data_IF_481345373991
#
_entry.id   IF_481345373991
#
_cell.length_a   1.000
_cell.length_b   1.000
_cell.length_c   1.000
_cell.angle_alpha   90.00
_cell.angle_beta   90.00
_cell.angle_gamma   90.00
#
_symmetry.space_group_name_H-M   'P 1'
#
loop_
_entity.id
_entity.type
_entity.pdbx_description
1 polymer ?
#
# COMPACT_ATOMS: atom_id res chain seq x y z
N UNK A 1 24.89 10.77 26.92
CA UNK A 1 24.66 9.25 27.32
C UNK A 1 23.95 8.25 25.87
N UNK A 2 25.06 7.81 25.13
CA UNK A 2 24.37 7.19 24.57
C UNK A 2 24.02 5.66 24.55
N UNK A 3 22.66 5.60 24.25
CA UNK A 3 21.57 4.62 24.28
C UNK A 3 21.86 3.61 23.05
N UNK A 4 23.06 2.47 23.50
CA UNK A 4 23.06 1.29 22.51
C UNK A 4 21.95 0.43 22.60
N UNK A 5 21.32 0.99 20.93
CA UNK A 5 20.38 0.35 20.92
C UNK A 5 20.47 -1.30 20.37
N UNK A 6 20.66 -2.23 21.12
CA UNK A 6 20.91 -3.21 20.96
C UNK A 6 19.89 -4.29 19.75
N UNK A 7 20.06 -4.63 18.45
CA UNK A 7 19.54 -4.21 17.51
C UNK A 7 19.30 -5.87 17.38
N UNK A 8 17.81 -6.13 18.24
CA UNK A 8 17.54 -7.62 17.14
C UNK A 8 16.69 -7.33 16.25
N UNK A 9 17.00 -7.45 15.37
CA UNK A 9 16.00 -7.07 14.04
C UNK A 9 14.68 -8.17 13.76
N UNK A 10 14.24 -7.43 14.75
CA UNK A 10 12.56 -8.08 14.63
C UNK A 10 11.93 -7.42 13.06
N UNK A 11 12.18 -8.83 12.19
CA UNK A 11 11.61 -8.24 10.80
C UNK A 11 10.03 -8.24 10.72
N UNK A 12 9.47 -7.10 10.89
CA UNK A 12 8.48 -6.70 10.79
C UNK A 12 7.55 -7.53 9.97
N UNK A 13 8.23 -7.36 8.59
CA UNK A 13 7.38 -8.27 7.62
C UNK A 13 8.36 -8.96 7.19
N UNK A 14 7.54 -9.99 7.14
CA UNK A 14 7.96 -11.20 5.85
C UNK A 14 6.95 -10.84 4.40
N UNK A 15 7.77 -10.45 3.73
CA UNK A 15 6.75 -10.75 2.49
C UNK A 15 7.11 -11.59 1.49
N UNK A 16 6.23 -12.53 1.57
CA UNK A 16 6.24 -13.62 0.18
C UNK A 16 5.31 -13.54 -1.11
N UNK A 17 6.51 -13.71 -1.82
CA UNK A 17 5.63 -13.65 -3.64
C UNK A 17 5.00 -15.03 -4.05
N UNK A 18 4.01 -15.20 -4.74
CA UNK A 18 4.19 -16.32 -5.54
C UNK A 18 5.03 -16.21 -6.50
N UNK A 19 5.49 -17.38 -7.45
CA UNK A 19 6.47 -17.57 -8.34
C UNK A 19 6.28 -16.44 -9.61
N UNK A 20 5.11 -16.63 -10.13
CA UNK A 20 5.10 -15.60 -11.11
C UNK A 20 4.31 -14.29 -11.16
N UNK A 21 4.83 -13.86 -9.91
CA UNK A 21 4.81 -12.26 -9.70
C UNK A 21 5.39 -11.35 -10.54
N UNK A 22 4.99 -10.46 -11.21
CA UNK A 22 5.84 -9.74 -11.96
C UNK A 22 7.18 -9.44 -11.68
N UNK A 23 8.28 -9.59 -12.32
CA UNK A 23 9.31 -8.66 -11.28
C UNK A 23 9.44 -7.61 -11.23
N UNK A 24 8.98 -6.56 -11.76
CA UNK A 24 8.88 -5.25 -11.81
C UNK A 24 7.96 -4.54 -10.79
N UNK A 25 6.55 -5.08 -10.46
CA UNK A 25 5.59 -4.67 -9.44
C UNK A 25 6.44 -5.49 -7.92
N UNK A 26 6.68 -6.46 -7.79
CA UNK A 26 7.54 -7.16 -6.90
C UNK A 26 8.78 -6.55 -6.00
N UNK A 27 9.60 -5.10 -7.22
CA UNK A 27 10.59 -4.88 -7.33
C UNK A 27 10.16 -3.66 -6.16
N UNK A 28 8.64 -3.01 -6.91
CA UNK A 28 7.74 -1.74 -5.73
C UNK A 28 7.80 -2.34 -4.71
N UNK A 29 6.94 -3.04 -4.49
CA UNK A 29 6.04 -3.84 -3.83
C UNK A 29 7.27 -3.58 -2.01
N UNK A 30 8.78 -4.38 -2.61
CA UNK A 30 9.72 -5.11 -1.70
C UNK A 30 10.34 -3.41 -1.37
N UNK A 31 10.56 -2.41 -2.14
CA UNK A 31 11.21 -1.27 -1.45
C UNK A 31 10.22 -0.25 -0.46
N UNK A 32 8.80 -0.30 -1.00
CA UNK A 32 7.82 0.03 0.04
C UNK A 32 7.44 -0.67 1.06
N UNK A 33 7.55 -1.49 1.14
CA UNK A 33 7.79 -2.55 2.47
C UNK A 33 9.33 -2.27 3.24
N UNK A 34 10.49 -2.04 2.64
CA UNK A 34 11.38 -1.52 3.46
C UNK A 34 11.58 -0.39 3.85
N UNK A 35 10.89 0.69 2.99
CA UNK A 35 10.50 1.78 3.50
C UNK A 35 9.60 2.16 4.69
N UNK A 36 8.28 1.71 4.38
CA UNK A 36 7.38 1.51 5.56
C UNK A 36 7.91 0.88 6.99
N UNK A 37 9.42 -0.11 7.03
CA UNK A 37 10.12 -0.38 8.30
C UNK A 37 10.74 0.66 8.86
N UNK A 38 11.31 1.14 7.83
CA UNK A 38 12.25 2.32 8.44
C UNK A 38 11.39 3.44 9.41
N UNK A 39 10.42 3.96 9.21
CA UNK A 39 9.30 5.27 9.34
C UNK A 39 8.66 4.86 10.49
N UNK A 40 8.16 3.10 10.25
CA UNK A 40 7.33 2.96 11.58
C UNK A 40 7.57 1.41 12.57
N UNK A 41 7.61 1.44 13.57
CA UNK A 41 7.16 0.18 14.44
C UNK A 41 6.38 -0.51 14.07
N UNK A 42 6.46 -1.46 14.29
CA UNK A 42 5.76 -2.79 14.33
C UNK A 42 5.87 -3.67 15.57
N UNK A 43 4.82 -3.43 16.75
CA UNK A 43 4.67 -4.12 17.53
C UNK A 43 4.58 -5.75 17.68
N UNK A 44 4.22 -5.89 16.51
CA UNK A 44 3.75 -7.84 16.28
C UNK A 44 4.05 -7.67 14.65
N UNK A 45 4.91 -9.15 14.56
CA UNK A 45 5.22 -9.17 12.67
C UNK A 45 3.51 -9.48 12.32
N UNK A 46 4.01 -8.64 10.93
CA UNK A 46 2.79 -9.19 10.53
C UNK A 46 3.34 -9.73 8.88
N UNK A 47 3.54 -10.59 8.52
CA UNK A 47 3.43 -11.22 7.32
C UNK A 47 2.58 -10.75 6.28
N UNK A 48 3.47 -10.55 4.90
CA UNK A 48 2.28 -9.95 3.95
C UNK A 48 2.68 -10.82 2.29
N UNK A 49 1.83 -11.90 1.90
CA UNK A 49 1.51 -12.18 1.04
C UNK A 49 0.91 -11.84 -0.13
N UNK A 50 1.87 -11.90 -1.30
CA UNK A 50 1.61 -11.05 -2.79
C UNK A 50 1.34 -12.47 -3.79
N UNK A 51 0.17 -12.36 -3.96
CA UNK A 51 -0.75 -13.70 -4.60
C UNK A 51 -0.88 -12.95 -6.51
N UNK A 52 -0.06 -14.28 -7.12
CA UNK A 52 -0.43 -13.95 -8.55
C UNK A 52 -1.83 -14.28 -8.63
N UNK A 53 -3.25 -13.67 -8.53
CA UNK A 53 -4.26 -13.60 -8.61
C UNK A 53 -4.94 -12.21 -8.92
N UNK A 54 -5.93 -12.10 -9.48
CA UNK A 54 -6.56 -11.19 -10.07
C UNK A 54 -7.75 -10.67 -8.78
N UNK A 55 -7.96 -10.94 -7.56
CA UNK A 55 -8.55 -10.73 -6.59
C UNK A 55 -8.07 -12.09 -5.11
N UNK A 56 -8.25 -11.32 -3.97
CA UNK A 56 -8.45 -12.42 -2.83
C UNK A 56 -10.15 -12.36 -2.42
N UNK A 57 -10.13 -13.77 -1.87
CA UNK A 57 -11.31 -13.90 -1.49
C UNK A 57 -11.78 -13.63 -0.10
N UNK A 58 -12.35 -12.81 0.19
CA UNK A 58 -12.50 -12.42 1.90
C UNK A 58 -13.64 -13.40 2.69
N UNK A 59 -13.71 -13.66 3.83
CA UNK A 59 -13.97 -14.98 4.56
C UNK A 59 -15.54 -14.94 4.10
N UNK A 60 -16.56 -14.22 3.61
CA UNK A 60 -17.98 -13.29 3.49
C UNK A 60 -18.09 -14.03 2.14
N UNK A 61 -16.77 -14.36 1.09
CA UNK A 61 -16.54 -14.15 -0.41
C UNK A 61 -16.68 -13.68 -1.29
N UNK A 62 -16.69 -12.28 -0.56
CA UNK A 62 -16.66 -11.29 -1.05
C UNK A 62 -14.91 -11.20 -2.12
N UNK A 63 -14.81 -10.64 -3.29
CA UNK A 63 -13.90 -10.28 -4.06
C UNK A 63 -12.99 -8.86 -3.76
N UNK A 64 -11.80 -8.96 -3.17
CA UNK A 64 -10.86 -7.74 -2.99
C UNK A 64 -9.35 -7.98 -3.42
N UNK A 65 -8.86 -6.57 -3.60
CA UNK A 65 -7.79 -6.42 -3.79
C UNK A 65 -6.40 -6.55 -3.04
N UNK A 66 -7.22 -6.82 -1.66
CA UNK A 66 -6.35 -7.25 -0.11
C UNK A 66 -7.13 -7.26 0.31
N UNK A 67 -6.65 -7.78 1.66
CA UNK A 67 -7.21 -7.87 2.73
C UNK A 67 -6.20 -8.42 3.99
N UNK A 68 -6.62 -7.61 5.04
CA UNK A 68 -5.92 -7.74 6.11
C UNK A 68 -6.73 -8.84 6.90
N UNK A 69 -6.41 -9.97 7.85
CA UNK A 69 -6.69 -10.76 8.72
C UNK A 69 -6.19 -10.44 10.06
N UNK A 70 -6.98 -10.36 10.72
CA UNK A 70 -6.34 -9.92 12.27
C UNK A 70 -7.24 -11.01 13.20
N UNK A 71 -6.44 -11.64 13.51
CA UNK A 71 -7.09 -12.96 14.49
C UNK A 71 -7.75 -12.05 16.05
N UNK A 72 -8.96 -12.87 16.68
CA UNK A 72 -9.23 -12.91 17.89
C UNK A 72 -8.56 -12.37 18.75
N UNK A 73 -8.08 -13.44 19.01
CA UNK A 73 -6.28 -13.14 20.49
C UNK A 73 -5.42 -12.74 19.65
N UNK A 74 -5.39 -11.21 20.32
CA UNK A 74 -3.81 -10.32 19.96
C UNK A 74 -2.35 -10.95 20.15
N UNK A 75 -2.54 -12.60 20.79
CA UNK A 75 -1.25 -12.85 20.26
C UNK A 75 -0.72 -13.87 19.69
N UNK A 76 -1.75 -14.04 18.67
CA UNK A 76 -1.51 -15.03 17.68
C UNK A 76 -1.00 -14.00 16.36
N UNK A 77 -0.79 -14.48 15.68
CA UNK A 77 0.16 -13.47 14.33
C UNK A 77 -0.82 -12.86 13.25
N UNK A 78 -0.92 -11.79 13.10
CA UNK A 78 -2.02 -11.55 12.32
C UNK A 78 -1.27 -11.76 10.80
N UNK A 79 -2.38 -11.50 9.45
CA UNK A 79 -1.29 -11.64 8.02
C UNK A 79 -2.13 -10.70 7.29
N UNK A 80 -1.23 -10.35 5.90
CA UNK A 80 -2.09 -9.29 5.00
C UNK A 80 -1.99 -10.40 3.84
N UNK A 81 -2.75 -10.38 2.53
CA UNK A 81 -2.51 -10.67 1.32
C UNK A 81 -3.41 -9.79 0.37
N UNK A 82 -2.42 -9.61 -0.98
CA UNK A 82 -2.54 -8.93 -1.81
C UNK A 82 -2.55 -9.58 -2.97
N UNK A 83 -3.59 -9.57 -4.14
CA UNK A 83 -3.47 -9.65 -5.18
C UNK A 83 -2.99 -8.81 -6.09
N UNK A 84 -1.89 -9.72 -7.07
CA UNK A 84 -1.14 -8.99 -7.81
C UNK A 84 -1.22 -9.57 -9.47
N UNK A 85 -2.15 -10.02 -9.76
CA UNK A 85 -2.23 -11.03 -11.10
C UNK A 85 -2.86 -10.53 -11.97
N UNK A 86 -3.46 -8.82 -11.70
CA UNK A 86 -4.49 -8.17 -12.51
C UNK A 86 -3.07 -7.18 -12.71
N UNK A 87 -1.94 -6.84 -12.52
CA UNK A 87 -0.77 -5.82 -12.40
C UNK A 87 -1.00 -5.33 -14.27
N UNK A 88 -0.41 -6.62 -15.21
CA UNK A 88 -0.96 -6.16 -15.97
C UNK A 88 -1.81 -5.88 -17.25
N UNK A 89 -2.56 -6.19 -16.39
CA UNK A 89 -3.95 -5.77 -17.62
C UNK A 89 -4.26 -4.55 -17.01
N UNK A 90 -4.18 -4.05 -15.71
CA UNK A 90 -3.97 -2.80 -15.30
C UNK A 90 -3.37 -1.53 -15.87
N UNK A 91 -1.86 -1.97 -16.14
CA UNK A 91 -0.85 -1.45 -16.93
C UNK A 91 -1.15 -0.87 -17.92
N UNK A 92 -1.73 -1.90 -18.78
CA UNK A 92 -2.54 -2.03 -20.31
C UNK A 92 -3.68 -0.98 -20.47
N UNK A 93 -4.06 -0.75 -19.52
CA UNK A 93 -5.42 -0.06 -19.07
C UNK A 93 -5.44 1.54 -19.03
N UNK A 94 -4.38 1.83 -17.82
CA UNK A 94 -4.14 2.85 -16.99
C UNK A 94 -3.09 3.58 -17.35
N UNK A 95 -2.13 3.08 -18.24
CA UNK A 95 -0.27 3.02 -17.94
C UNK A 95 0.11 2.87 -16.70
N UNK A 96 1.52 2.57 -16.83
CA UNK A 96 2.47 2.20 -15.73
C UNK A 96 2.25 2.71 -14.13
N UNK A 97 2.70 3.93 -14.40
CA UNK A 97 2.53 4.97 -13.15
C UNK A 97 1.54 4.59 -12.49
N UNK A 98 -0.13 4.79 -12.91
CA UNK A 98 -1.29 4.20 -12.52
C UNK A 98 -1.22 2.70 -11.32
N UNK A 99 -0.95 2.09 -12.71
CA UNK A 99 -0.76 0.58 -12.27
C UNK A 99 -0.08 0.69 -10.87
N UNK A 100 1.32 0.89 -11.14
CA UNK A 100 1.93 0.56 -10.05
C UNK A 100 1.34 1.67 -8.54
N UNK A 101 1.12 2.48 -8.71
CA UNK A 101 0.26 3.59 -7.68
C UNK A 101 -1.10 2.64 -7.18
N UNK A 102 -1.91 2.24 -8.18
CA UNK A 102 -3.31 1.26 -7.47
C UNK A 102 -2.73 0.15 -6.65
N UNK A 103 -1.73 -0.51 -7.16
CA UNK A 103 -1.21 -1.45 -6.39
C UNK A 103 -0.07 -1.47 -5.22
N UNK A 104 0.95 -0.46 -4.87
CA UNK A 104 1.38 -0.22 -3.96
C UNK A 104 0.36 0.49 -2.92
N UNK A 105 -0.78 1.31 -3.05
CA UNK A 105 -2.22 1.61 -2.34
C UNK A 105 -2.59 0.60 -1.08
N UNK A 106 -2.80 -0.31 -1.62
CA UNK A 106 -2.79 -1.84 -0.75
C UNK A 106 -2.06 -2.03 0.62
N UNK A 107 -0.70 -2.06 0.42
CA UNK A 107 -0.06 -2.04 1.33
C UNK A 107 -0.52 -1.21 2.81
N UNK A 108 -0.31 -0.07 2.51
CA UNK A 108 -0.88 0.94 3.99
C UNK A 108 -2.00 1.01 3.96
N UNK A 109 -2.72 0.51 3.43
CA UNK A 109 -4.26 0.37 3.42
C UNK A 109 -4.76 -0.92 4.38
N UNK A 110 -3.97 -2.29 4.34
CA UNK A 110 -4.42 -3.52 5.13
C UNK A 110 -3.08 -2.85 6.35
N UNK A 111 -2.50 -2.39 6.46
CA UNK A 111 -1.46 -1.97 7.08
C UNK A 111 -2.23 -1.31 8.33
N UNK A 112 -3.01 0.33 8.25
CA UNK A 112 -3.99 0.81 8.50
C UNK A 112 -4.63 -0.32 9.59
N UNK A 113 -5.64 -0.88 8.57
CA UNK A 113 -6.02 -2.08 9.76
C UNK A 113 -5.39 -3.30 10.48
N UNK A 114 -4.13 -3.26 10.40
CA UNK A 114 -3.47 -3.83 11.22
C UNK A 114 -2.79 -3.20 12.66
N UNK A 115 -2.81 -1.50 12.21
CA UNK A 115 -2.68 -0.47 13.20
C UNK A 115 -3.95 -0.77 14.15
N UNK A 116 -5.00 -0.58 13.63
CA UNK A 116 -6.48 -0.52 13.89
C UNK A 116 -6.59 -1.30 14.89
N UNK A 117 -6.20 -2.98 14.63
CA UNK A 117 -6.30 -3.81 15.22
C UNK A 117 -5.80 -4.10 16.60
N UNK A 118 -4.45 -3.55 16.47
CA UNK A 118 -3.27 -3.87 17.15
C UNK A 118 -3.48 -2.92 18.30
N UNK A 119 -3.97 -1.91 18.15
CA UNK A 119 -4.27 -0.88 19.18
C UNK A 119 -5.71 -0.80 19.58
N UNK A 120 -6.68 -1.60 19.45
CA UNK A 120 -7.86 -1.77 19.94
C UNK A 120 -8.45 -0.94 19.38
N UNK A 121 -8.68 -0.45 17.72
CA UNK A 121 -9.17 0.83 18.22
C UNK A 121 -10.40 0.94 17.09
N UNK A 122 -11.78 1.55 17.86
CA UNK A 122 -12.85 1.04 17.95
C UNK A 122 -13.85 2.19 17.18
N UNK A 123 -13.75 1.86 15.56
CA UNK A 123 -14.46 2.77 14.72
C UNK A 123 -15.61 2.15 14.04
N UNK A 124 -16.18 2.90 13.51
CA UNK A 124 -17.66 1.93 12.48
C UNK A 124 -17.00 1.63 11.62
N UNK A 125 -17.32 0.11 10.65
CA UNK A 125 -16.65 -0.55 9.80
C UNK A 125 -16.77 0.83 8.92
N UNK A 126 -17.19 1.86 8.45
CA UNK A 126 -17.15 2.60 7.71
C UNK A 126 -15.97 3.69 7.57
N UNK A 127 -16.23 4.06 8.83
CA UNK A 127 -15.06 5.04 9.73
C UNK A 127 -14.16 4.24 9.43
N UNK A 128 -13.24 2.85 9.61
CA UNK A 128 -11.96 2.24 9.59
C UNK A 128 -11.84 1.88 7.69
N UNK A 129 -12.56 2.02 6.94
CA UNK A 129 -12.01 1.87 5.48
C UNK A 129 -11.48 3.16 5.24
N UNK A 130 -12.49 4.52 5.87
CA UNK A 130 -12.24 5.91 5.33
C UNK A 130 -10.84 6.58 5.71
N UNK A 131 -10.64 5.48 7.40
CA UNK A 131 -9.08 6.02 7.88
C UNK A 131 -8.28 5.50 6.59
N UNK A 132 -8.14 4.11 6.63
CA UNK A 132 -7.44 3.15 5.53
C UNK A 132 -7.11 3.68 4.47
N UNK A 133 -8.07 4.43 3.63
CA UNK A 133 -8.02 5.19 2.44
C UNK A 133 -7.27 6.24 2.23
N UNK A 134 -7.78 7.15 3.01
CA UNK A 134 -7.01 8.28 3.45
C UNK A 134 -5.44 8.23 3.91
N UNK A 135 -5.52 7.46 4.76
CA UNK A 135 -3.92 7.41 5.36
C UNK A 135 -2.72 6.71 3.83
N UNK A 136 -3.35 5.77 3.40
CA UNK A 136 -3.12 4.87 2.48
C UNK A 136 -2.74 5.67 1.14
N UNK A 137 -3.67 6.65 1.19
CA UNK A 137 -2.80 7.96 -0.10
C UNK A 137 -1.98 9.05 0.64
N UNK A 138 -1.89 9.39 1.98
CA UNK A 138 -1.09 10.30 2.33
C UNK A 138 -0.01 9.47 2.11
N UNK A 139 0.36 8.04 2.67
CA UNK A 139 1.96 7.30 2.85
C UNK A 139 2.12 6.98 1.24
N UNK A 140 1.21 6.96 0.43
CA UNK A 140 1.74 6.24 -1.10
C UNK A 140 2.67 8.01 -1.67
N UNK A 141 1.39 8.74 -1.08
CA UNK A 141 2.46 10.16 -1.68
C UNK A 141 3.83 10.06 -1.30
N UNK A 142 4.14 10.19 0.16
CA UNK A 142 5.50 10.39 0.63
C UNK A 142 5.95 9.48 -0.13
N UNK A 143 6.09 8.35 -0.30
CA UNK A 143 6.69 7.61 -0.76
C UNK A 143 7.44 7.70 -1.97
N UNK A 144 6.45 7.98 -2.83
CA UNK A 144 6.50 8.25 -4.32
C UNK A 144 7.68 9.65 -4.08
N UNK A 145 7.07 11.00 -3.33
CA UNK A 145 8.10 11.87 -2.99
C UNK A 145 9.19 11.82 -2.77
N UNK A 146 9.38 10.97 -2.09
CA UNK A 146 11.04 10.82 -1.33
C UNK A 146 11.40 9.36 -2.11
N UNK A 147 11.29 8.59 -2.75
CA UNK A 147 11.83 7.50 -3.58
C UNK A 147 11.71 7.35 -5.03
N UNK A 148 10.13 8.12 -5.38
CA UNK A 148 10.13 8.26 -7.21
C UNK A 148 9.63 9.35 -7.69
N UNK A 149 10.35 10.49 -7.24
CA UNK A 149 10.39 12.01 -7.66
C UNK A 149 9.40 12.15 -8.84
N UNK A 150 10.31 11.52 -10.37
CA UNK A 150 9.81 11.58 -11.17
C UNK A 150 8.30 11.17 -11.29
N UNK A 151 8.32 10.02 -10.94
CA UNK A 151 6.72 9.72 -10.82
C UNK A 151 5.70 9.98 -9.94
N UNK A 152 5.92 10.60 -8.96
CA UNK A 152 5.30 11.39 -8.34
C UNK A 152 4.87 12.67 -9.09
N UNK A 153 5.72 13.58 -9.75
CA UNK A 153 5.56 14.85 -10.76
C UNK A 153 4.65 14.17 -11.68
N UNK A 154 4.93 13.10 -12.27
CA UNK A 154 3.90 12.43 -13.68
C UNK A 154 2.15 12.43 -12.52
N UNK A 155 2.29 11.73 -11.57
CA UNK A 155 1.03 11.62 -11.23
C UNK A 155 0.11 12.59 -10.23
N UNK A 156 0.99 13.34 -9.66
CA UNK A 156 0.46 14.41 -8.70
C UNK A 156 0.04 15.60 -9.20
N UNK A 157 0.87 16.25 -10.70
CA UNK A 157 1.72 17.83 -10.68
C UNK A 157 1.14 17.94 -12.12
N UNK A 158 0.78 16.88 -13.21
CA UNK A 158 0.42 16.97 -14.31
C UNK A 158 -0.83 17.93 -14.52
N UNK A 159 -1.26 18.51 -13.74
CA UNK A 159 -2.98 19.00 -13.69
C UNK A 159 -2.84 20.54 -14.45
N UNK A 160 -1.37 21.13 -14.13
CA UNK A 160 -1.53 22.85 -14.03
C UNK A 160 -1.36 23.37 -15.50
N UNK A 161 -1.38 22.29 -16.50
CA UNK A 161 -1.04 22.47 -17.98
C UNK A 161 -2.16 23.16 -19.22
N UNK A 162 -3.82 22.94 -18.65
CA UNK A 162 -4.85 23.05 -19.38
C UNK A 162 -5.75 24.53 -18.75
N UNK A 163 -5.02 25.23 -17.74
CA UNK A 163 -5.74 26.60 -17.80
C UNK A 163 -5.13 27.88 -18.57
N UNK A 164 -4.61 28.03 -19.37
CA UNK A 164 -3.89 29.33 -20.08
C UNK A 164 -3.60 28.93 -21.17
N UNK A 165 -5.05 29.00 -21.97
CA UNK A 165 -5.03 28.79 -23.05
C UNK A 165 -6.32 29.50 -23.79
N UNK A 166 -7.24 30.74 -23.40
CA UNK A 166 -7.77 31.88 -23.89
C UNK A 166 -7.77 32.33 -24.40
N UNK A 167 -7.11 32.87 -25.26
CA UNK A 167 -6.93 34.26 -26.24
C UNK A 167 -8.28 35.04 -26.38
N UNK A 168 -8.33 36.05 -26.00
CA UNK A 168 -9.61 37.32 -26.35
C UNK A 168 -9.85 37.22 -27.68
N UNK A 169 -11.15 36.88 -28.26
CA UNK A 169 -11.07 37.52 -29.53
C UNK A 169 -12.03 38.77 -29.16
N UNK A 170 -11.60 39.69 -29.48
CA UNK A 170 -12.02 40.63 -29.42
C UNK A 170 -12.98 41.01 -31.12
N UNK A 171 -13.78 42.11 -30.36
CA UNK A 171 -15.43 42.64 -31.67
C UNK A 171 -16.52 42.15 -31.37
#
# INVERSE_FOLDING_TARGET
>A
AFFAVIAGYFVAFRHRFDPDVSPEIKAYCKEMCKWLQYYWDFPMRVPIYFKNREFIRAADGDKCAAIFSGPYNHSEEPYIRIALGDYEKITKKWGKDRAIANTLRCIPHELTHYFQWINDIRLTEIGEERQATVYARAILEYFFEECEPEMFERLYHKKSTYSEENPQSDE
#
